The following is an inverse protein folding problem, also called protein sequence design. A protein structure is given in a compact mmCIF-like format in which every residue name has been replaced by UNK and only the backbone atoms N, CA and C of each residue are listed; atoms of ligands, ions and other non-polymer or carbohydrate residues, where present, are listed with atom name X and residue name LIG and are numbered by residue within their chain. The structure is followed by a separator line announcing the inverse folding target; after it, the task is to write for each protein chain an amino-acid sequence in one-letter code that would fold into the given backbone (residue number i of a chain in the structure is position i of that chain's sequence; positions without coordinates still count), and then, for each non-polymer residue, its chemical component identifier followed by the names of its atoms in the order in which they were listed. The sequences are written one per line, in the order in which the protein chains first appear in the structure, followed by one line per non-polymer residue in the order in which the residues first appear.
data_IF_313004500098
#
_entry.id   IF_313004500098
#
_cell.length_a   1.000
_cell.length_b   1.000
_cell.length_c   1.000
_cell.angle_alpha   90.00
_cell.angle_beta   90.00
_cell.angle_gamma   90.00
#
_symmetry.space_group_name_H-M   'P 1'
#
loop_
_entity.id
_entity.type
_entity.pdbx_description
1 polymer ?
#
# COMPACT_ATOMS: atom_id res chain seq x y z
N UNK A 1 29.40 -0.98 43.37
CA UNK A 1 29.78 -1.47 42.86
C UNK A 1 29.15 -1.15 41.04
N UNK A 2 29.19 0.36 40.12
CA UNK A 2 28.67 0.35 38.95
C UNK A 2 29.47 -0.73 37.97
N UNK A 3 28.18 -1.69 37.24
CA UNK A 3 28.96 -2.50 36.29
C UNK A 3 28.95 -1.19 34.86
N UNK A 4 30.27 -0.94 34.04
CA UNK A 4 30.53 0.11 33.24
C UNK A 4 30.01 -1.09 32.16
N UNK A 5 28.70 -0.97 31.37
CA UNK A 5 28.31 -1.55 30.00
C UNK A 5 29.43 -0.34 29.31
N UNK A 6 30.35 -1.01 28.35
CA UNK A 6 31.10 -0.48 27.51
C UNK A 6 30.02 -0.60 26.06
N UNK A 7 29.74 0.28 25.78
CA UNK A 7 28.56 0.86 24.32
C UNK A 7 29.16 0.68 23.59
N UNK A 8 29.71 -0.76 22.29
CA UNK A 8 30.53 -0.75 21.43
C UNK A 8 29.78 0.05 20.57
N UNK A 9 30.42 1.07 20.16
CA UNK A 9 30.58 1.63 18.73
C UNK A 9 29.73 2.24 17.57
N UNK A 10 28.23 1.01 17.79
CA UNK A 10 27.26 1.23 16.77
C UNK A 10 26.12 2.13 16.68
N UNK A 11 26.23 3.03 17.72
CA UNK A 11 25.22 4.08 18.33
C UNK A 11 25.66 5.48 17.96
N UNK A 12 26.81 5.59 17.37
CA UNK A 12 26.86 6.70 17.09
C UNK A 12 26.05 6.85 16.00
N UNK A 13 25.22 6.66 15.20
CA UNK A 13 24.57 6.81 13.99
C UNK A 13 23.05 6.53 14.33
N UNK A 14 22.73 6.94 15.62
CA UNK A 14 21.35 6.62 16.42
C UNK A 14 20.78 7.59 16.61
N UNK A 15 21.50 9.20 16.10
CA UNK A 15 21.54 10.24 16.88
C UNK A 15 20.76 10.96 16.18
N UNK A 16 20.57 10.45 14.69
CA UNK A 16 19.65 10.82 13.85
C UNK A 16 17.98 10.69 13.79
N UNK A 17 17.85 9.26 14.36
CA UNK A 17 16.36 9.19 14.68
C UNK A 17 16.01 9.08 15.74
N UNK A 18 16.40 9.98 17.04
CA UNK A 18 16.48 9.91 18.54
C UNK A 18 14.69 10.03 18.57
N UNK A 19 13.87 10.26 17.63
CA UNK A 19 12.29 10.78 18.64
C UNK A 19 11.94 9.06 18.30
N UNK A 20 11.86 7.91 16.91
CA UNK A 20 12.03 6.51 17.03
C UNK A 20 12.71 5.92 18.00
N UNK A 21 14.35 6.42 17.95
CA UNK A 21 14.94 5.59 19.23
C UNK A 21 14.48 5.91 20.77
N UNK A 22 14.04 6.81 20.82
CA UNK A 22 12.61 7.04 22.55
C UNK A 22 11.47 6.16 22.58
N UNK A 23 10.97 5.96 21.47
CA UNK A 23 9.84 5.10 21.00
C UNK A 23 9.93 3.81 21.31
N UNK A 24 11.54 3.25 20.76
CA UNK A 24 11.88 2.28 20.70
C UNK A 24 11.99 1.13 22.38
N UNK A 25 12.62 2.70 22.92
CA UNK A 25 13.19 2.28 24.52
C UNK A 25 11.53 1.82 25.23
N UNK A 26 10.29 2.20 25.13
CA UNK A 26 8.59 1.55 25.61
C UNK A 26 8.89 0.13 25.03
N UNK A 27 9.46 -0.45 24.01
CA UNK A 27 9.37 -1.68 23.19
C UNK A 27 9.88 -3.03 24.13
N UNK A 28 9.70 -4.45 24.35
CA UNK A 28 10.45 -5.36 24.65
C UNK A 28 11.94 -4.91 24.10
N UNK A 29 12.67 -5.49 24.37
CA UNK A 29 14.33 -5.59 24.43
C UNK A 29 14.20 -6.58 22.70
N UNK A 30 13.89 -7.79 22.99
CA UNK A 30 13.83 -8.75 21.68
C UNK A 30 13.57 -8.12 20.25
N UNK A 31 12.27 -7.56 20.69
CA UNK A 31 11.66 -6.40 19.55
C UNK A 31 12.30 -5.43 19.11
N UNK A 32 12.76 -4.81 20.01
CA UNK A 32 13.70 -3.54 19.74
C UNK A 32 15.12 -3.85 19.09
N UNK A 33 15.53 -5.09 19.14
CA UNK A 33 16.64 -5.38 17.84
C UNK A 33 16.29 -5.77 16.51
N UNK A 34 15.28 -5.99 16.85
CA UNK A 34 15.05 -6.58 15.21
C UNK A 34 14.18 -5.49 14.33
N UNK A 35 13.91 -4.30 15.18
CA UNK A 35 13.34 -2.93 14.72
C UNK A 35 14.66 -2.03 14.24
N UNK A 36 15.55 -2.54 15.25
CA UNK A 36 16.96 -1.46 15.04
C UNK A 36 17.56 -1.70 14.07
N UNK A 37 17.02 -3.41 13.06
CA UNK A 37 17.99 -3.60 12.47
C UNK A 37 17.22 -3.75 10.77
N UNK A 38 15.97 -2.89 10.78
CA UNK A 38 15.47 -2.25 9.75
C UNK A 38 15.88 -0.95 9.62
N UNK A 39 16.47 -0.44 10.55
CA UNK A 39 17.05 1.05 10.42
C UNK A 39 18.32 1.27 10.02
N UNK A 40 18.22 1.89 8.85
CA UNK A 40 19.85 1.80 8.38
C UNK A 40 19.87 3.53 8.47
N UNK A 41 20.46 4.35 9.14
CA UNK A 41 20.72 5.45 9.47
C UNK A 41 21.39 6.44 8.14
N UNK A 42 21.92 5.59 7.49
CA UNK A 42 22.61 6.33 6.28
C UNK A 42 21.72 6.39 5.12
N UNK A 43 20.47 6.06 4.59
CA UNK A 43 20.00 6.00 4.03
C UNK A 43 18.22 6.36 3.92
N UNK A 44 18.30 6.90 5.74
CA UNK A 44 16.78 6.87 6.40
C UNK A 44 17.01 8.65 6.23
N UNK A 45 15.34 9.48 5.96
CA UNK A 45 15.35 11.00 6.40
C UNK A 45 14.41 10.52 7.30
N UNK A 46 13.94 12.11 8.36
CA UNK A 46 13.03 11.82 9.52
C UNK A 46 11.82 13.14 9.35
N UNK A 47 11.01 12.94 9.57
CA UNK A 47 9.72 13.60 9.50
C UNK A 47 9.38 14.37 10.88
N UNK A 48 9.30 15.52 11.09
CA UNK A 48 9.21 16.40 12.37
C UNK A 48 7.17 16.20 12.54
N UNK A 49 6.91 15.48 13.47
CA UNK A 49 5.85 15.90 14.06
C UNK A 49 5.51 17.44 13.82
N UNK A 50 4.58 17.58 12.98
CA UNK A 50 3.71 19.08 13.18
C UNK A 50 3.82 19.62 11.75
N UNK A 51 5.07 19.45 10.87
CA UNK A 51 5.74 20.41 9.91
C UNK A 51 5.65 19.74 8.77
N UNK A 52 5.43 18.34 8.68
CA UNK A 52 5.70 18.18 6.94
C UNK A 52 7.03 18.27 6.95
N UNK A 53 7.89 18.66 7.39
CA UNK A 53 9.17 18.89 6.85
C UNK A 53 10.37 18.34 7.34
N UNK A 54 11.21 17.52 6.10
CA UNK A 54 11.93 16.75 6.64
C UNK A 54 13.05 17.80 7.63
N UNK A 55 14.13 16.26 8.85
CA UNK A 55 14.28 17.18 9.83
C UNK A 55 15.62 17.00 9.78
N UNK A 56 16.15 16.07 9.00
CA UNK A 56 17.38 15.28 8.82
C UNK A 56 17.19 14.69 7.75
N UNK A 57 18.68 14.94 6.84
CA UNK A 57 19.20 13.82 5.76
C UNK A 57 20.94 13.82 6.07
N UNK A 58 20.93 12.34 5.66
CA UNK A 58 22.06 12.16 5.44
C UNK A 58 23.41 12.29 4.25
N UNK A 59 24.29 13.46 4.73
CA UNK A 59 25.21 13.82 3.81
C UNK A 59 24.44 14.64 2.34
N UNK A 60 24.77 16.19 2.62
CA UNK A 60 24.89 16.79 1.41
C UNK A 60 25.90 16.87 0.45
N UNK A 61 25.32 15.58 -0.05
CA UNK A 61 25.85 15.15 -1.56
C UNK A 61 25.22 16.64 -2.77
N UNK A 62 25.81 17.15 -3.21
CA UNK A 62 25.03 17.96 -4.22
C UNK A 62 24.53 17.39 -5.40
N UNK A 63 23.25 16.86 -4.93
CA UNK A 63 22.45 15.82 -6.23
C UNK A 63 21.37 16.39 -5.94
N UNK A 64 20.23 17.23 -6.41
CA UNK A 64 18.63 16.87 -5.97
C UNK A 64 18.46 16.21 -5.46
N UNK A 65 17.97 15.70 -4.36
CA UNK A 65 16.75 14.87 -4.31
C UNK A 65 15.61 14.80 -5.51
N UNK A 66 15.44 13.59 -5.74
CA UNK A 66 14.55 13.21 -7.19
C UNK A 66 13.71 12.92 -6.51
N UNK A 67 12.77 13.06 -5.83
CA UNK A 67 11.89 12.71 -5.54
C UNK A 67 10.90 13.13 -6.53
N UNK A 68 10.78 12.70 -7.78
CA UNK A 68 9.66 12.78 -8.68
C UNK A 68 8.49 12.53 -8.52
N UNK A 69 8.27 11.48 -7.05
CA UNK A 69 6.68 11.54 -6.85
C UNK A 69 6.18 12.45 -6.42
N UNK A 70 4.76 13.33 -6.68
CA UNK A 70 4.09 14.56 -6.20
C UNK A 70 3.64 15.08 -4.94
N UNK A 71 3.55 13.75 -4.72
CA UNK A 71 3.22 13.61 -3.03
C UNK A 71 4.30 13.12 -2.02
N UNK A 72 5.07 13.90 -0.96
CA UNK A 72 5.71 13.54 0.31
C UNK A 72 4.37 12.77 0.86
N UNK A 73 4.57 11.86 1.79
CA UNK A 73 3.66 11.13 2.86
C UNK A 73 4.13 12.44 4.26
N UNK A 74 2.69 12.85 3.89
CA UNK A 74 2.41 13.65 5.52
C UNK A 74 1.62 13.52 6.23
N UNK A 75 2.04 13.88 7.84
CA UNK A 75 1.92 13.77 9.03
C UNK A 75 1.04 14.93 9.65
N UNK A 76 -0.36 14.66 9.57
CA UNK A 76 -0.90 15.65 10.21
C UNK A 76 -1.68 15.87 11.96
N UNK A 77 -2.06 16.50 12.64
CA UNK A 77 -2.73 17.07 13.73
C UNK A 77 -3.79 16.73 13.68
N UNK A 78 -4.51 16.55 12.95
CA UNK A 78 -6.20 16.37 12.80
C UNK A 78 -7.07 16.82 13.47
N UNK A 79 -6.96 16.87 14.76
CA UNK A 79 -7.50 16.79 16.26
C UNK A 79 -8.75 16.25 16.28
N UNK A 80 -8.36 14.78 15.82
CA UNK A 80 -9.65 14.09 15.95
C UNK A 80 -9.40 13.31 17.07
N UNK A 81 -11.01 13.71 18.21
CA UNK A 81 -10.68 13.45 19.15
C UNK A 81 -10.65 12.36 19.48
N UNK A 82 -9.39 11.68 20.62
CA UNK A 82 -8.62 11.06 21.00
C UNK A 82 -9.79 10.28 21.75
N UNK A 83 -10.40 8.72 20.73
CA UNK A 83 -10.87 8.04 21.15
C UNK A 83 -9.93 7.24 22.18
N UNK A 84 -10.66 7.44 23.88
CA UNK A 84 -9.92 6.50 24.10
C UNK A 84 -10.46 5.06 24.46
N UNK A 85 -9.01 4.37 24.59
CA UNK A 85 -8.92 3.11 23.99
C UNK A 85 -10.08 1.92 24.53
N UNK A 86 -10.55 2.65 25.95
CA UNK A 86 -11.87 1.57 26.23
C UNK A 86 -13.47 2.49 25.42
N UNK A 87 -13.23 3.55 24.86
CA UNK A 87 -14.67 3.60 23.93
C UNK A 87 -14.45 2.98 23.21
N UNK A 88 -13.21 2.87 22.27
CA UNK A 88 -13.04 2.39 21.06
C UNK A 88 -13.58 0.71 21.59
N UNK A 89 -13.35 -0.13 22.58
CA UNK A 89 -13.93 -1.34 22.99
C UNK A 89 -15.25 -1.22 22.75
N UNK A 90 -15.46 -0.15 23.58
CA UNK A 90 -17.64 -0.36 24.18
C UNK A 90 -17.88 -0.13 22.62
N UNK A 91 -17.26 0.36 21.62
CA UNK A 91 -17.93 0.63 20.37
C UNK A 91 -17.77 -0.45 19.39
N UNK A 92 -16.86 -1.31 19.87
CA UNK A 92 -16.50 -2.87 18.97
C UNK A 92 -16.81 -3.92 19.90
N UNK A 93 -17.69 -3.74 20.96
CA UNK A 93 -18.37 -4.84 21.62
C UNK A 93 -20.04 -4.37 21.25
N UNK A 94 -20.50 -3.20 20.94
CA UNK A 94 -21.63 -3.04 20.54
C UNK A 94 -22.33 -3.87 19.33
N UNK A 95 -21.32 -4.40 18.26
CA UNK A 95 -21.48 -5.28 17.02
C UNK A 95 -20.23 -5.72 17.14
N UNK A 96 -20.32 -7.42 17.15
CA UNK A 96 -19.43 -8.33 16.93
C UNK A 96 -19.17 -9.07 15.90
N UNK A 97 -20.23 -8.79 14.52
CA UNK A 97 -19.81 -9.52 13.56
C UNK A 97 -18.74 -9.73 12.83
N UNK A 98 -18.18 -7.95 13.04
CA UNK A 98 -16.98 -8.42 12.61
C UNK A 98 -15.87 -9.54 12.58
N UNK A 99 -15.73 -10.16 13.79
CA UNK A 99 -14.67 -10.72 14.58
C UNK A 99 -14.40 -12.26 13.65
N UNK A 100 -15.49 -12.50 12.67
CA UNK A 100 -15.26 -13.79 11.50
C UNK A 100 -14.90 -13.29 10.52
N UNK A 101 -14.73 -12.04 10.31
CA UNK A 101 -13.88 -11.39 9.31
C UNK A 101 -12.41 -10.90 9.52
N UNK A 102 -11.98 -11.15 10.28
CA UNK A 102 -11.02 -11.04 11.19
C UNK A 102 -9.66 -11.36 10.70
N UNK A 103 -8.66 -10.75 10.11
CA UNK A 103 -7.44 -11.51 9.58
C UNK A 103 -6.22 -10.94 10.62
N UNK A 104 -5.36 -12.13 11.02
CA UNK A 104 -4.52 -12.16 11.69
C UNK A 104 -2.98 -11.78 11.12
N UNK A 105 -2.37 -11.52 11.59
CA UNK A 105 -0.96 -11.71 11.29
C UNK A 105 0.37 -11.78 11.77
N UNK A 106 1.02 -13.15 12.23
CA UNK A 106 1.49 -13.38 12.97
C UNK A 106 3.05 -12.44 12.53
N UNK A 107 4.12 -11.95 13.85
CA UNK A 107 5.25 -11.69 14.04
C UNK A 107 5.96 -12.64 13.27
N UNK A 108 6.74 -11.95 12.34
CA UNK A 108 8.04 -12.14 11.62
C UNK A 108 8.92 -12.30 12.50
N UNK A 109 9.59 -13.67 13.55
CA UNK A 109 10.74 -14.47 13.44
C UNK A 109 10.15 -16.13 12.82
N UNK A 110 8.36 -15.96 13.34
CA UNK A 110 7.80 -17.66 13.25
C UNK A 110 6.74 -17.63 11.91
N UNK A 111 7.16 -17.81 10.56
CA UNK A 111 6.56 -18.44 9.90
C UNK A 111 5.90 -19.60 10.24
N UNK A 112 5.35 -20.02 11.88
CA UNK A 112 4.59 -20.84 12.45
C UNK A 112 3.34 -19.49 12.26
N UNK A 113 3.05 -20.54 10.87
CA UNK A 113 1.47 -19.93 10.61
C UNK A 113 0.59 -20.24 11.77
N UNK A 114 -0.22 -19.54 12.49
CA UNK A 114 -0.98 -20.42 14.12
C UNK A 114 -2.06 -21.14 12.36
N UNK A 115 -1.94 -22.53 12.18
CA UNK A 115 -2.56 -23.18 10.97
C UNK A 115 -4.03 -23.08 11.83
N UNK A 116 -4.51 -22.80 10.73
CA UNK A 116 -5.91 -22.40 10.79
C UNK A 116 -6.55 -22.50 12.24
N UNK A 117 -5.55 -21.90 12.80
CA UNK A 117 -5.68 -22.24 14.48
C UNK A 117 -7.00 -22.15 14.72
N UNK A 118 -7.59 -23.42 15.19
CA UNK A 118 -8.92 -24.02 16.00
C UNK A 118 -9.91 -22.36 16.15
N UNK A 119 -11.08 -22.16 15.57
CA UNK A 119 -11.69 -20.60 15.22
C UNK A 119 -11.87 -20.04 16.77
N UNK A 120 -11.47 -21.26 18.12
CA UNK A 120 -11.71 -20.50 19.47
C UNK A 120 -10.48 -19.89 19.91
N UNK A 121 -9.05 -20.45 19.17
CA UNK A 121 -7.71 -19.58 19.34
C UNK A 121 -7.86 -18.23 19.35
N UNK A 122 -8.35 -18.05 17.85
CA UNK A 122 -8.43 -16.61 17.34
C UNK A 122 -8.98 -16.08 17.50
N UNK A 123 -10.16 -16.14 17.97
CA UNK A 123 -11.23 -15.99 18.60
C UNK A 123 -11.30 -15.02 19.91
N UNK A 124 -10.05 -16.05 21.20
CA UNK A 124 -9.46 -16.28 22.20
C UNK A 124 -8.38 -14.47 22.34
N UNK A 125 -7.81 -14.38 21.21
CA UNK A 125 -6.70 -13.59 20.83
C UNK A 125 -7.01 -12.43 19.95
N UNK A 126 -8.08 -12.44 19.26
CA UNK A 126 -8.91 -11.12 19.30
C UNK A 126 -9.04 -10.24 20.52
N UNK A 127 -10.32 -11.31 21.53
CA UNK A 127 -10.98 -10.85 22.66
C UNK A 127 -9.44 -9.95 23.78
N UNK A 128 -8.29 -11.12 24.06
CA UNK A 128 -7.42 -10.17 24.60
C UNK A 128 -7.02 -9.04 24.21
N UNK A 129 -6.69 -8.76 23.01
CA UNK A 129 -6.29 -7.74 22.22
C UNK A 129 -7.24 -6.36 22.48
N UNK A 130 -8.09 -6.92 22.36
CA UNK A 130 -9.42 -6.16 22.61
C UNK A 130 -9.57 -5.46 24.01
N UNK A 131 -9.66 -6.57 25.01
CA UNK A 131 -9.22 -6.07 26.32
C UNK A 131 -8.38 -5.24 27.13
N UNK A 132 -7.23 -5.68 26.69
CA UNK A 132 -5.92 -4.92 26.75
C UNK A 132 -5.35 -3.93 25.64
N UNK A 133 -6.03 -3.19 25.31
CA UNK A 133 -5.89 -1.71 24.48
C UNK A 133 -5.76 -0.95 25.22
N UNK A 134 -6.18 -0.57 26.58
CA UNK A 134 -5.76 0.10 27.61
C UNK A 134 -4.19 -0.04 27.94
N UNK A 135 -3.73 -1.54 27.87
CA UNK A 135 -2.42 -1.70 28.20
C UNK A 135 -1.15 -1.91 27.31
N UNK A 136 -0.28 -0.48 27.51
CA UNK A 136 0.39 -0.16 26.53
C UNK A 136 1.37 -1.57 26.52
N UNK A 137 1.84 -2.11 27.34
CA UNK A 137 2.99 -3.10 27.50
C UNK A 137 2.15 -4.44 27.01
N UNK A 138 1.00 -4.79 26.57
CA UNK A 138 0.67 -6.40 26.53
C UNK A 138 1.00 -6.95 25.28
N UNK A 139 1.70 -7.47 25.52
CA UNK A 139 2.37 -8.98 24.57
C UNK A 139 1.55 -10.41 24.46
N UNK A 140 1.08 -11.13 25.69
CA UNK A 140 0.49 -12.26 25.63
C UNK A 140 0.01 -12.49 23.97
N UNK A 141 -0.52 -12.03 23.33
CA UNK A 141 -1.15 -11.87 22.03
C UNK A 141 -0.01 -11.10 21.18
N UNK A 142 1.21 -11.70 20.57
CA UNK A 142 1.56 -11.44 19.62
C UNK A 142 1.38 -11.32 18.17
N UNK A 143 0.13 -10.49 17.96
CA UNK A 143 -0.11 -10.36 16.53
C UNK A 143 -0.66 -9.39 15.78
N UNK A 144 -1.16 -8.75 15.10
CA UNK A 144 -1.60 -8.11 14.36
C UNK A 144 -2.69 -8.22 13.80
N UNK A 145 -4.04 -7.60 14.30
CA UNK A 145 -5.68 -7.78 14.00
C UNK A 145 -6.12 -6.88 13.09
N UNK A 146 -6.52 -6.91 11.87
CA UNK A 146 -6.90 -5.86 11.02
C UNK A 146 -8.60 -6.80 10.77
N UNK A 147 -9.52 -5.51 10.41
CA UNK A 147 -10.67 -5.96 10.09
C UNK A 147 -12.25 -4.79 9.35
N UNK A 148 -12.87 -5.46 9.34
CA UNK A 148 -13.96 -4.24 8.76
C UNK A 148 -14.86 -4.01 9.72
N UNK A 149 -15.34 -2.91 10.13
CA UNK A 149 -16.45 -2.77 11.31
C UNK A 149 -17.67 -1.83 11.04
N UNK A 150 -18.36 -1.68 10.64
CA UNK A 150 -19.57 -1.00 10.03
C UNK A 150 -20.29 -0.02 11.20
N UNK A 151 -19.64 -0.27 12.86
CA UNK A 151 -20.11 0.45 13.68
C UNK A 151 -18.66 1.70 13.74
N UNK A 152 -17.69 1.00 13.38
CA UNK A 152 -16.65 2.09 14.16
C UNK A 152 -16.42 3.01 12.47
N UNK A 153 -16.96 2.31 11.22
CA UNK A 153 -16.64 3.03 9.94
C UNK A 153 -18.09 4.39 10.47
N UNK A 154 -19.17 4.03 10.96
CA UNK A 154 -20.36 4.94 11.13
C UNK A 154 -19.73 6.43 12.29
N UNK A 155 -19.42 5.19 13.30
CA UNK A 155 -18.61 6.72 14.18
C UNK A 155 -17.77 7.62 13.51
N UNK A 156 -16.47 6.75 12.80
CA UNK A 156 -15.36 7.38 11.88
C UNK A 156 -16.07 8.56 11.04
N UNK A 157 -16.75 8.38 10.03
CA UNK A 157 -17.29 9.14 9.23
C UNK A 157 -17.40 10.38 9.55
N UNK A 158 -17.83 11.05 10.69
CA UNK A 158 -17.83 12.69 11.04
C UNK A 158 -16.39 12.92 11.29
N UNK A 159 -14.90 12.10 10.95
CA UNK A 159 -13.94 12.47 11.36
C UNK A 159 -12.73 12.40 9.90
N UNK A 160 -13.36 11.85 8.48
CA UNK A 160 -12.93 11.69 7.46
C UNK A 160 -13.38 12.48 7.15
N UNK A 161 -13.13 13.86 7.33
CA UNK A 161 -13.11 15.46 6.65
C UNK A 161 -13.40 15.28 4.77
N UNK A 162 -14.81 16.01 4.90
CA UNK A 162 -15.36 16.41 3.73
C UNK A 162 -14.49 16.84 2.40
N UNK A 163 -13.05 16.86 2.90
CA UNK A 163 -11.88 16.89 1.59
C UNK A 163 -11.15 15.92 0.88
N UNK A 164 -11.93 14.85 1.34
CA UNK A 164 -11.71 13.77 0.31
C UNK A 164 -12.88 13.74 -0.87
N UNK A 165 -13.03 14.89 -1.58
CA UNK A 165 -14.25 14.79 -2.44
C UNK A 165 -13.22 15.35 -4.04
N UNK A 166 -12.22 15.31 -3.83
CA UNK A 166 -11.56 14.75 -5.23
C UNK A 166 -11.20 13.75 -6.08
N UNK A 167 -11.40 13.06 -5.39
CA UNK A 167 -11.45 11.40 -6.34
C UNK A 167 -12.40 11.07 -7.15
N UNK A 168 -12.23 11.02 -8.62
CA UNK A 168 -13.36 11.08 -9.20
C UNK A 168 -13.92 9.25 -9.91
N UNK A 169 -13.44 8.44 -9.21
CA UNK A 169 -13.35 7.03 -8.91
C UNK A 169 -14.41 7.25 -7.82
N UNK A 170 -16.11 6.22 -8.18
CA UNK A 170 -17.01 6.14 -7.38
C UNK A 170 -16.15 5.40 -6.22
N UNK A 171 -15.63 6.10 -4.63
CA UNK A 171 -14.76 5.71 -3.90
C UNK A 171 -15.43 4.44 -3.22
N UNK A 172 -15.14 3.10 -3.70
CA UNK A 172 -15.00 1.84 -3.06
C UNK A 172 -13.83 2.42 -1.24
N UNK A 173 -14.55 2.96 -0.29
CA UNK A 173 -13.79 3.24 0.44
C UNK A 173 -13.85 2.20 1.45
N UNK A 174 -12.46 1.28 1.11
CA UNK A 174 -12.14 0.13 1.68
C UNK A 174 -11.87 0.77 3.12
N UNK A 175 -12.71 0.83 3.85
CA UNK A 175 -11.75 1.32 5.96
C UNK A 175 -11.77 -0.16 6.32
N UNK A 176 -10.72 0.01 7.00
CA UNK A 176 -9.95 -1.30 7.84
C UNK A 176 -9.62 -0.78 8.94
N UNK A 177 -9.72 -1.37 10.25
CA UNK A 177 -9.68 -1.46 11.57
C UNK A 177 -8.71 -1.91 11.88
N UNK A 178 -7.35 -1.62 12.19
CA UNK A 178 -6.19 -2.57 13.02
C UNK A 178 -5.58 -2.48 14.23
N UNK A 179 -5.56 -3.40 14.84
CA UNK A 179 -5.09 -3.60 16.10
C UNK A 179 -3.53 -4.28 16.20
N UNK A 180 -2.65 -3.66 16.71
CA UNK A 180 -1.09 -3.75 16.88
C UNK A 180 -0.30 -4.15 17.94
N UNK A 181 -0.49 -5.28 18.31
CA UNK A 181 0.56 -5.16 19.80
C UNK A 181 1.85 -4.92 19.89
N UNK A 182 2.25 -4.09 21.15
CA UNK A 182 3.47 -3.78 21.34
C UNK A 182 4.44 -4.57 20.87
N UNK A 183 5.41 -4.11 19.93
CA UNK A 183 6.48 -5.27 19.48
C UNK A 183 5.80 -5.15 17.92
N UNK A 184 4.99 -5.82 17.17
CA UNK A 184 4.12 -5.96 16.34
C UNK A 184 5.33 -5.17 14.98
N UNK A 185 5.21 -6.06 14.28
CA UNK A 185 5.73 -5.67 12.58
C UNK A 185 4.53 -6.02 11.59
N UNK A 186 4.75 -5.29 10.32
CA UNK A 186 4.09 -5.31 9.52
C UNK A 186 5.22 -5.48 8.12
N UNK A 187 5.75 -6.05 7.55
CA UNK A 187 6.79 -6.63 6.48
C UNK A 187 5.95 -5.61 5.07
N UNK A 188 6.67 -5.61 4.50
CA UNK A 188 6.11 -5.41 2.60
C UNK A 188 5.37 -5.30 2.07
N UNK A 189 4.55 -6.55 2.34
CA UNK A 189 3.80 -7.54 1.56
C UNK A 189 2.50 -6.84 1.94
N UNK A 190 2.75 -6.79 3.17
CA UNK A 190 1.30 -5.56 3.81
C UNK A 190 0.98 -4.62 3.61
N UNK A 191 2.08 -3.97 2.47
CA UNK A 191 1.72 -2.78 1.82
C UNK A 191 1.02 -2.56 1.09
N UNK A 192 -0.22 -1.69 1.21
CA UNK A 192 -1.30 -1.60 0.01
C UNK A 192 -0.91 -0.65 -0.85
N UNK A 193 0.35 -1.03 -1.72
CA UNK A 193 1.02 -0.43 -2.95
C UNK A 193 0.02 0.19 -4.52
N UNK A 194 -0.94 -0.22 -4.58
CA UNK A 194 -1.85 0.22 -5.33
C UNK A 194 -2.52 1.29 -5.52
N UNK A 195 -2.70 1.68 -3.67
CA UNK A 195 -3.32 3.11 -3.27
C UNK A 195 -2.64 3.83 -2.54
N UNK A 196 -3.87 4.88 -2.30
CA UNK A 196 -3.81 5.71 -1.31
C UNK A 196 -3.99 5.22 -0.14
N UNK A 197 -3.29 5.50 1.28
CA UNK A 197 -3.56 4.91 2.15
C UNK A 197 -3.86 6.05 3.31
N UNK A 198 -4.74 6.18 3.82
CA UNK A 198 -4.74 7.28 4.92
C UNK A 198 -5.32 6.95 6.30
N UNK A 199 -3.86 6.39 6.85
CA UNK A 199 -4.38 5.99 8.60
C UNK A 199 -4.23 7.06 9.64
N UNK A 200 -5.52 7.05 10.40
CA UNK A 200 -5.76 7.51 11.57
C UNK A 200 -5.48 7.04 12.91
N UNK A 201 -4.33 7.39 13.82
CA UNK A 201 -4.09 6.74 14.65
C UNK A 201 -4.80 6.65 16.22
N UNK A 202 -6.02 6.05 16.53
CA UNK A 202 -6.80 5.94 17.29
C UNK A 202 -6.15 6.06 18.66
N UNK A 203 -5.40 5.41 18.75
CA UNK A 203 -4.67 4.72 20.20
C UNK A 203 -3.10 4.25 20.22
N UNK A 204 -2.26 4.76 21.28
CA UNK A 204 -1.04 3.89 20.98
C UNK A 204 0.06 4.87 20.04
N UNK A 205 0.87 4.50 19.22
CA UNK A 205 2.22 4.51 19.19
C UNK A 205 2.70 3.70 17.42
N UNK A 206 2.78 4.13 16.61
CA UNK A 206 2.54 3.26 15.36
C UNK A 206 3.95 4.42 14.90
N UNK A 207 5.37 3.37 14.27
CA UNK A 207 6.56 4.11 13.26
C UNK A 207 6.39 3.62 12.33
N UNK A 208 6.09 4.54 10.97
CA UNK A 208 6.16 4.21 9.50
C UNK A 208 7.70 4.00 9.11
N UNK A 209 8.13 3.26 8.01
CA UNK A 209 9.15 3.65 7.18
C UNK A 209 9.34 3.50 5.62
N UNK A 210 8.66 4.75 4.96
CA UNK A 210 8.14 4.49 3.73
C UNK A 210 8.86 4.98 3.00
N UNK A 211 9.23 4.18 2.11
CA UNK A 211 10.27 4.26 0.83
C UNK A 211 9.93 5.09 -0.43
N UNK A 212 10.40 5.69 -1.21
CA UNK A 212 9.53 6.20 -2.41
C UNK A 212 9.60 5.48 -3.60
N UNK A 213 8.68 5.57 -4.62
CA UNK A 213 8.77 4.45 -5.78
C UNK A 213 9.61 4.77 -6.05
N UNK A 214 11.05 4.61 -6.23
CA UNK A 214 12.25 4.57 -7.40
C UNK A 214 12.05 3.44 -7.90
N UNK A 215 12.89 3.35 -9.50
CA UNK A 215 13.02 2.46 -10.22
C UNK A 215 13.66 0.85 -9.34
N UNK A 216 14.76 2.07 -8.35
CA UNK A 216 15.57 0.69 -7.59
C UNK A 216 14.57 0.30 -6.58
N UNK A 217 14.17 1.09 -5.82
CA UNK A 217 13.18 0.65 -5.07
C UNK A 217 12.13 -0.12 -5.42
N UNK A 218 11.11 0.04 -6.52
CA UNK A 218 10.13 -0.58 -7.00
C UNK A 218 10.86 -2.22 -7.68
N UNK A 219 12.16 -2.40 -8.63
CA UNK A 219 12.87 -3.56 -8.52
C UNK A 219 13.33 -4.29 -7.12
N UNK A 220 13.49 -3.98 -6.30
CA UNK A 220 13.97 -4.19 -4.98
C UNK A 220 12.55 -4.72 -4.52
N UNK A 221 11.81 -4.86 -4.40
CA UNK A 221 10.32 -4.83 -3.96
C UNK A 221 9.71 -5.80 -4.92
N UNK A 222 9.66 -5.59 -6.11
CA UNK A 222 9.17 -6.74 -6.88
C UNK A 222 9.99 -8.35 -6.72
N UNK A 223 11.74 -8.10 -6.97
CA UNK A 223 12.31 -9.47 -6.54
C UNK A 223 11.94 -9.81 -5.06
N UNK A 224 11.75 -9.21 -3.98
CA UNK A 224 11.01 -9.32 -2.88
C UNK A 224 9.89 -10.68 -2.42
N UNK A 225 8.75 -9.89 -3.34
CA UNK A 225 7.47 -10.88 -3.89
C UNK A 225 7.82 -11.79 -4.21
N UNK A 226 8.64 -11.88 -5.30
CA UNK A 226 9.57 -13.44 -6.28
C UNK A 226 10.07 -14.17 -5.37
N UNK A 227 11.05 -13.92 -4.36
CA UNK A 227 11.93 -14.27 -3.27
C UNK A 227 10.66 -15.41 -2.55
N UNK A 228 9.41 -14.37 -1.97
CA UNK A 228 8.88 -14.91 -1.12
C UNK A 228 8.02 -15.96 -1.40
N UNK A 229 7.97 -16.20 -2.80
CA UNK A 229 7.36 -17.38 -3.62
C UNK A 229 8.31 -18.28 -4.19
N UNK A 230 9.16 -18.39 -4.04
CA UNK A 230 10.39 -19.26 -4.47
C UNK A 230 10.69 -20.03 -3.33
N UNK A 231 10.43 -20.55 -2.11
CA UNK A 231 10.38 -20.65 -0.90
C UNK A 231 11.69 -20.43 -0.30
N UNK A 232 12.33 -19.48 -0.71
CA UNK A 232 13.30 -18.56 0.16
C UNK A 232 12.54 -17.52 1.16
N UNK A 233 13.36 -17.89 2.00
CA UNK A 233 13.00 -16.59 3.09
C UNK A 233 13.86 -15.63 3.19
N UNK A 234 13.53 -13.93 1.98
CA UNK A 234 14.76 -13.61 2.15
C UNK A 234 14.36 -12.92 3.82
N UNK A 235 15.66 -12.31 4.09
CA UNK A 235 16.13 -12.12 5.29
C UNK A 235 14.97 -10.12 5.42
N UNK A 236 14.18 -10.03 5.90
CA UNK A 236 13.09 -8.92 5.52
C UNK A 236 13.97 -7.81 5.91
N UNK A 237 14.56 -7.57 6.85
CA UNK A 237 15.81 -6.29 7.15
C UNK A 237 16.88 -6.57 5.86
N UNK A 238 17.25 -7.57 5.69
CA UNK A 238 18.68 -7.17 4.24
C UNK A 238 17.92 -6.40 3.02
N UNK A 239 16.32 -6.94 2.87
CA UNK A 239 15.51 -5.83 1.46
C UNK A 239 15.69 -4.71 2.03
N UNK A 240 14.83 -4.32 3.35
CA UNK A 240 14.74 -3.15 3.29
C UNK A 240 16.28 -2.21 3.84
N UNK A 241 16.86 -2.91 4.27
CA UNK A 241 18.61 -2.18 3.91
C UNK A 241 19.18 -1.75 2.70
N UNK A 242 18.45 -2.81 1.18
CA UNK A 242 18.68 -2.48 -0.11
C UNK A 242 18.07 -0.91 -0.44
N UNK A 243 16.80 -0.66 0.13
CA UNK A 243 16.04 0.16 -0.18
C UNK A 243 16.48 1.60 0.06
N UNK A 244 16.54 2.68 -0.47
CA UNK A 244 17.03 3.60 -0.73
C UNK A 244 15.81 5.01 -0.67
N UNK A 245 16.60 5.99 0.10
CA UNK A 245 15.82 7.48 0.66
C UNK A 245 14.48 7.49 1.43
N UNK A 246 14.64 6.18 2.50
CA UNK A 246 13.38 5.92 3.23
C UNK A 246 12.58 7.07 4.19
N UNK A 247 11.72 7.24 4.58
CA UNK A 247 11.23 8.18 5.06
C UNK A 247 10.88 7.61 6.75
N UNK A 248 10.92 7.83 8.10
CA UNK A 248 10.74 7.45 9.12
C UNK A 248 9.41 8.64 9.69
N UNK A 249 8.20 8.25 9.95
CA UNK A 249 7.19 8.64 10.67
C UNK A 249 7.01 7.86 11.88
N UNK A 250 7.12 9.20 13.21
CA UNK A 250 6.44 8.21 14.64
C UNK A 250 4.68 9.43 14.25
N UNK A 251 3.88 8.24 14.36
CA UNK A 251 3.05 8.69 14.66
C UNK A 251 2.19 8.58 16.05
N UNK A 252 1.14 9.59 17.01
CA UNK A 252 1.05 8.69 17.74
C UNK A 252 -0.18 9.41 17.81
N UNK A 253 -1.46 8.74 19.13
CA UNK A 253 -2.76 9.02 18.99
C UNK A 253 -3.39 10.45 18.94
N UNK A 254 -4.31 10.63 17.61
CA UNK A 254 -5.04 11.76 17.21
C UNK A 254 -4.49 12.16 16.12
N UNK A 255 -2.97 11.70 15.30
CA UNK A 255 -2.76 11.64 14.15
C UNK A 255 -2.81 11.33 13.10
N UNK A 256 -2.43 11.63 12.06
CA UNK A 256 -3.03 11.39 10.54
C UNK A 256 -1.98 11.10 9.68
N UNK A 257 -1.87 9.36 9.41
CA UNK A 257 -0.44 9.91 8.37
C UNK A 257 -1.15 9.50 6.81
N UNK A 258 -0.17 10.39 5.95
CA UNK A 258 -0.81 9.71 4.28
C UNK A 258 -0.22 9.08 4.09
N UNK A 259 0.16 8.08 3.17
CA UNK A 259 0.84 7.56 2.33
C UNK A 259 0.92 7.24 0.89
N UNK A 260 1.33 7.89 -0.03
CA UNK A 260 1.21 7.73 -1.17
C UNK A 260 1.32 6.67 -1.81
N UNK A 261 0.89 5.93 -3.18
CA UNK A 261 1.12 4.66 -3.87
C UNK A 261 2.18 4.77 -4.09
N UNK A 262 2.35 3.16 -4.46
CA UNK A 262 3.83 3.01 -4.96
C UNK A 262 4.73 2.63 -3.78
N UNK A 263 4.49 3.31 -2.31
CA UNK A 263 5.77 3.57 -1.89
C UNK A 263 5.54 2.65 -0.57
N UNK A 264 6.45 1.53 -1.00
CA UNK A 264 7.02 0.48 0.32
C UNK A 264 6.70 0.86 1.12
N UNK A 265 6.13 0.07 2.73
CA UNK A 265 6.07 0.43 3.78
C UNK A 265 6.41 -0.63 4.69
N UNK A 266 7.37 -0.45 6.11
CA UNK A 266 7.30 -1.10 6.89
C UNK A 266 6.58 -0.58 8.29
N UNK A 267 5.67 -0.96 9.05
CA UNK A 267 5.02 -0.30 9.95
C UNK A 267 5.19 -1.35 11.04
N UNK A 268 5.87 -0.43 12.65
CA UNK A 268 5.94 -0.80 13.84
C UNK A 268 5.17 -0.57 15.06
N UNK A 269 4.79 -0.51 15.84
CA UNK A 269 3.97 -0.85 16.90
C UNK A 269 5.20 -0.55 18.52
N UNK A 270 5.15 0.54 18.63
CA UNK A 270 5.87 0.74 19.99
C UNK A 270 5.20 0.32 21.48
N UNK A 271 4.03 0.58 21.25
CA UNK A 271 2.81 0.09 22.06
C UNK A 271 1.38 -0.66 21.72
N UNK A 272 0.80 -1.12 22.41
CA UNK A 272 -0.49 -1.41 21.82
C UNK A 272 -1.14 -0.63 21.05
N UNK A 273 -1.57 -0.38 19.46
CA UNK A 273 -1.87 0.47 19.37
C UNK A 273 -3.11 0.17 18.02
N UNK A 274 -4.26 1.13 17.78
CA UNK A 274 -5.77 0.70 16.97
C UNK A 274 -5.25 2.06 16.15
N UNK A 275 -5.96 1.52 14.97
CA UNK A 275 -5.69 3.08 13.73
C UNK A 275 -6.75 2.25 12.98
N UNK A 276 -7.73 3.52 12.33
CA UNK A 276 -8.38 3.02 11.16
C UNK A 276 -7.52 3.44 9.66
N UNK A 277 -7.81 2.34 8.36
CA UNK A 277 -6.68 2.92 6.97
C UNK A 277 -8.22 2.66 6.75
N UNK A 278 -7.98 4.01 5.83
CA UNK A 278 -8.68 4.31 4.66
C UNK A 278 -8.03 4.23 3.33
N UNK A 279 -8.23 3.85 2.18
CA UNK A 279 -7.82 3.70 1.34
C UNK A 279 -8.45 3.90 -0.10
N UNK A 280 -8.12 4.67 -1.14
CA UNK A 280 -8.65 5.32 -2.06
C UNK A 280 -7.33 4.95 -3.10
N UNK A 281 -8.47 5.33 -4.40
CA UNK A 281 -7.55 4.98 -5.83
C UNK A 281 -7.82 6.02 -6.57
N UNK A 282 -6.86 6.62 -7.19
CA UNK A 282 -7.40 8.21 -7.80
C UNK A 282 -7.03 8.05 -9.05
N UNK A 283 -7.22 9.05 -10.12
CA UNK A 283 -7.41 8.87 -11.38
C UNK A 283 -6.24 9.15 -11.80
N UNK A 284 -5.24 9.77 -11.21
CA UNK A 284 -3.53 10.24 -11.27
C UNK A 284 -2.68 9.20 -11.25
N UNK A 285 -2.86 7.87 -10.75
CA UNK A 285 -2.40 6.69 -10.07
C UNK A 285 -2.71 5.80 -11.20
N UNK A 286 -3.47 6.02 -11.87
CA UNK A 286 -4.05 4.57 -13.05
C UNK A 286 -2.66 4.39 -13.89
N UNK A 287 -2.08 5.30 -14.60
CA UNK A 287 -0.80 4.77 -15.51
C UNK A 287 0.35 4.25 -14.80
N UNK A 288 0.49 4.51 -13.43
CA UNK A 288 1.20 4.07 -12.59
C UNK A 288 1.17 2.05 -12.34
N UNK A 289 -0.36 2.19 -12.03
CA UNK A 289 -0.67 0.69 -11.72
C UNK A 289 -0.88 -0.03 -12.74
N UNK A 290 -1.10 0.67 -14.02
CA UNK A 290 -0.46 -0.42 -15.26
C UNK A 290 0.24 -0.74 -15.81
N UNK A 291 1.67 0.10 -15.71
CA UNK A 291 3.24 -0.06 -15.17
C UNK A 291 4.02 -0.74 -14.39
N UNK A 292 2.91 -0.94 -13.36
CA UNK A 292 3.82 -2.29 -12.45
C UNK A 292 2.64 -3.69 -12.17
N UNK A 293 2.03 -3.49 -12.94
CA UNK A 293 1.17 -4.89 -13.37
C UNK A 293 1.48 -6.20 -12.83
N UNK A 294 3.00 -6.19 -12.80
CA UNK A 294 3.82 -7.43 -12.80
C UNK A 294 4.30 -7.02 -10.89
N UNK A 295 4.52 -6.15 -10.71
CA UNK A 295 4.66 -6.13 -8.97
C UNK A 295 3.58 -6.47 -8.33
N UNK A 296 1.99 -6.18 -8.93
CA UNK A 296 0.76 -6.63 -8.31
C UNK A 296 0.83 -7.88 -8.27
N UNK A 297 0.70 -8.80 -9.11
CA UNK A 297 0.85 -10.33 -9.70
C UNK A 297 1.77 -10.58 -8.81
N UNK A 298 3.20 -10.11 -8.30
CA UNK A 298 3.73 -10.81 -7.58
C UNK A 298 3.87 -10.95 -6.39
N UNK A 299 3.09 -9.89 -6.43
CA UNK A 299 2.43 -9.32 -4.22
C UNK A 299 1.59 -10.05 -4.35
N UNK A 300 0.03 -10.16 -5.06
CA UNK A 300 -0.80 -11.03 -4.78
C UNK A 300 -0.32 -12.62 -4.69
N UNK A 301 0.19 -12.83 -5.81
CA UNK A 301 1.12 -14.52 -5.66
C UNK A 301 1.75 -14.68 -4.24
N UNK A 302 2.61 -13.56 -3.44
CA UNK A 302 3.30 -13.85 -2.48
C UNK A 302 2.18 -14.04 -1.24
N UNK A 303 1.41 -13.00 -1.11
CA UNK A 303 0.08 -12.95 -0.22
C UNK A 303 -0.46 -14.29 -0.81
N UNK A 304 -0.54 -15.23 -1.60
CA UNK A 304 -1.07 -16.04 -1.83
C UNK A 304 -0.29 -17.82 -1.09
N UNK A 305 1.25 -17.66 -1.48
CA UNK A 305 1.69 -18.52 -0.65
C UNK A 305 2.06 -18.59 0.30
N UNK A 306 2.15 -17.24 1.22
CA UNK A 306 2.01 -17.38 2.65
C UNK A 306 1.00 -17.90 2.93
N UNK A 307 -0.05 -17.45 2.70
CA UNK A 307 -2.09 -17.45 3.61
C UNK A 307 -2.36 -19.24 2.79
N UNK A 308 -1.58 -19.91 1.78
CA UNK A 308 -1.49 -20.85 1.23
C UNK A 308 -2.59 -20.94 0.34
N UNK A 309 -3.04 -20.26 -0.19
CA UNK A 309 -4.58 -19.54 -0.95
C UNK A 309 -3.86 -20.38 -2.27
N UNK A 310 -4.67 -21.24 -2.64
CA UNK A 310 -4.24 -21.39 -4.14
C UNK A 310 -5.46 -21.57 -5.21
N UNK A 311 -6.30 -20.49 -4.74
CA UNK A 311 -7.39 -20.08 -5.96
C UNK A 311 -6.72 -18.73 -6.35
N UNK A 312 -7.06 -18.65 -7.61
CA UNK A 312 -6.33 -17.61 -8.45
C UNK A 312 -7.72 -16.16 -8.28
N UNK A 313 -8.67 -16.40 -7.67
CA UNK A 313 -9.79 -15.70 -7.29
C UNK A 313 -9.39 -14.11 -7.60
N UNK A 314 -8.13 -13.91 -6.34
CA UNK A 314 -7.46 -12.71 -5.65
C UNK A 314 -6.77 -11.94 -7.22
N UNK A 315 -6.58 -12.68 -8.36
CA UNK A 315 -5.95 -12.08 -9.58
C UNK A 315 -7.08 -11.96 -10.47
N UNK A 316 -7.96 -12.47 -10.37
CA UNK A 316 -8.85 -11.94 -11.31
C UNK A 316 -9.53 -10.91 -10.50
N UNK A 317 -9.99 -10.61 -9.10
CA UNK A 317 -10.57 -9.28 -8.92
C UNK A 317 -9.58 -8.23 -9.06
N UNK A 318 -8.69 -8.27 -8.91
CA UNK A 318 -7.59 -6.86 -8.66
C UNK A 318 -7.15 -6.80 -10.44
N UNK A 319 -7.31 -8.02 -11.84
CA UNK A 319 -7.31 -7.20 -12.80
C UNK A 319 -8.65 -6.88 -13.03
N UNK A 320 -9.87 -7.38 -12.71
CA UNK A 320 -11.01 -6.74 -13.41
C UNK A 320 -11.43 -5.53 -12.67
N UNK A 321 -10.87 -5.46 -11.27
CA UNK A 321 -11.12 -3.79 -10.54
C UNK A 321 -10.34 -2.90 -11.35
N UNK A 322 -9.00 -3.19 -11.93
CA UNK A 322 -7.96 -2.31 -12.80
C UNK A 322 -8.72 -1.95 -14.23
N UNK A 323 -9.75 -2.82 -14.60
CA UNK A 323 -10.51 -2.58 -16.02
C UNK A 323 -11.86 -1.69 -15.40
N UNK A 324 -12.13 -1.86 -14.29
CA UNK A 324 -13.33 -1.09 -14.14
C UNK A 324 -13.28 0.11 -13.85
N UNK A 325 -12.04 0.47 -13.11
CA UNK A 325 -11.52 1.83 -13.27
C UNK A 325 -10.88 2.39 -13.98
N UNK A 326 -10.26 1.88 -15.20
CA UNK A 326 -10.01 2.21 -16.35
C UNK A 326 -10.78 2.28 -17.15
N UNK A 327 -12.28 1.66 -17.26
CA UNK A 327 -13.16 1.71 -18.14
C UNK A 327 -14.12 3.24 -17.85
N UNK A 328 -14.25 3.40 -16.16
CA UNK A 328 -14.27 4.68 -15.36
C UNK A 328 -13.67 5.96 -16.01
N UNK A 329 -12.64 5.87 -15.75
CA UNK A 329 -12.00 6.91 -16.65
C UNK A 329 -12.43 7.34 -18.21
N UNK A 330 -11.93 6.56 -19.10
CA UNK A 330 -12.10 6.92 -20.14
C UNK A 330 -13.66 6.97 -20.88
N UNK A 331 -14.70 6.74 -20.06
CA UNK A 331 -15.60 7.17 -20.11
C UNK A 331 -15.99 8.55 -19.50
N UNK A 332 -15.65 8.74 -18.33
CA UNK A 332 -15.38 10.20 -17.91
C UNK A 332 -14.75 11.41 -18.36
N UNK A 333 -14.00 11.10 -19.05
CA UNK A 333 -13.10 11.67 -19.91
C UNK A 333 -14.03 13.13 -20.91
N UNK A 334 -14.50 13.94 -20.10
CA UNK A 334 -14.98 15.37 -20.59
C UNK A 334 -13.58 16.22 -20.20
N UNK A 335 -13.77 16.86 -22.65
CA UNK A 335 -12.44 17.70 -22.69
C UNK A 335 -12.01 18.73 -21.53
N UNK A 336 -10.59 18.30 -21.04
CA UNK A 336 -9.80 19.45 -20.22
C UNK A 336 -8.61 18.89 -20.24
N UNK A 337 -7.68 20.24 -19.88
CA UNK A 337 -6.36 20.26 -20.05
C UNK A 337 -6.04 19.05 -19.29
N UNK A 338 -6.42 18.71 -17.60
CA UNK A 338 -5.86 17.81 -17.15
C UNK A 338 -6.25 16.05 -17.74
N UNK A 339 -6.93 15.85 -17.63
CA UNK A 339 -7.84 14.59 -18.60
C UNK A 339 -6.99 14.49 -19.48
N UNK A 340 -6.84 15.77 -20.72
CA UNK A 340 -5.86 15.29 -21.83
C UNK A 340 -4.33 15.00 -21.38
N UNK A 341 -3.95 15.20 -20.48
CA UNK A 341 -2.62 14.87 -19.67
C UNK A 341 -2.50 13.17 -19.41
N UNK A 342 -3.61 13.01 -18.67
CA UNK A 342 -3.89 11.60 -17.87
C UNK A 342 -3.86 10.65 -18.93
N UNK A 343 -4.78 11.19 -19.85
CA UNK A 343 -5.26 10.04 -21.18
C UNK A 343 -4.14 9.94 -21.85
N UNK A 344 -2.97 10.71 -22.00
CA UNK A 344 -1.85 10.45 -22.87
C UNK A 344 -0.87 9.60 -21.91
N UNK A 345 -0.70 10.27 -20.74
CA UNK A 345 0.18 9.27 -20.00
C UNK A 345 -0.37 7.88 -19.74
N UNK A 346 -1.80 7.59 -19.60
CA UNK A 346 -2.09 6.09 -19.66
C UNK A 346 -1.79 5.53 -21.49
N UNK A 347 -1.95 6.62 -22.33
CA UNK A 347 -1.63 5.58 -23.59
C UNK A 347 0.03 5.28 -23.54
N UNK A 348 0.75 6.14 -23.11
CA UNK A 348 2.40 5.75 -22.89
C UNK A 348 2.66 4.43 -22.13
N UNK A 349 1.45 4.29 -20.66
CA UNK A 349 1.86 3.19 -19.79
C UNK A 349 1.28 1.96 -20.33
N UNK A 350 -0.10 2.29 -21.53
CA UNK A 350 -0.45 1.43 -22.46
C UNK A 350 0.20 0.52 -23.45
N UNK A 351 1.44 1.37 -23.96
CA UNK A 351 2.48 1.42 -24.62
C UNK A 351 2.86 0.01 -24.62
N UNK A 352 3.63 0.35 -23.40
CA UNK A 352 4.69 -0.68 -22.19
C UNK A 352 3.88 -1.79 -22.15
N UNK A 353 3.08 -1.86 -20.88
CA UNK A 353 2.19 -2.81 -20.77
C UNK A 353 0.87 -3.25 -20.92
N UNK A 354 0.16 -3.11 -22.28
CA UNK A 354 -1.11 -3.28 -22.54
C UNK A 354 -0.78 -4.43 -23.04
N UNK A 355 -0.23 -5.34 -23.67
CA UNK A 355 0.03 -6.32 -23.86
C UNK A 355 0.33 -7.76 -22.63
N UNK A 356 0.89 -7.01 -21.60
CA UNK A 356 0.70 -7.70 -20.56
C UNK A 356 -0.21 -7.78 -19.80
N UNK A 357 -1.13 -6.76 -20.05
CA UNK A 357 -2.30 -6.96 -19.31
C UNK A 357 -3.65 -7.57 -19.80
N UNK A 358 -3.76 -7.31 -21.15
CA UNK A 358 -4.52 -8.39 -21.49
C UNK A 358 -4.19 -10.11 -21.55
N UNK A 359 -2.50 -10.50 -21.44
CA UNK A 359 -2.19 -11.47 -20.86
C UNK A 359 -3.03 -12.33 -19.33
N UNK A 360 -2.67 -11.14 -18.37
CA UNK A 360 -3.66 -10.92 -17.27
C UNK A 360 -5.12 -11.46 -17.27
N UNK A 361 -5.53 -10.96 -18.44
CA UNK A 361 -7.26 -10.75 -18.68
C UNK A 361 -7.60 -12.50 -19.10
N UNK A 362 -6.73 -13.08 -19.87
CA UNK A 362 -6.75 -14.17 -20.49
C UNK A 362 -6.47 -15.28 -19.98
N UNK A 363 -5.45 -14.93 -18.95
CA UNK A 363 -4.56 -16.06 -17.92
C UNK A 363 -5.39 -16.29 -16.08
N UNK A 364 -6.06 -15.13 -16.27
CA UNK A 364 -7.13 -14.93 -15.01
C UNK A 364 -8.34 -14.81 -14.46
N UNK A 365 -8.85 -13.53 -15.29
CA UNK A 365 -10.29 -14.06 -15.75
C UNK A 365 -11.17 -15.02 -16.24
N UNK A 366 -12.14 -14.72 -15.62
CA UNK A 366 -13.38 -15.57 -15.94
C UNK A 366 -13.66 -15.41 -17.26
N UNK A 367 -14.24 -16.31 -18.18
CA UNK A 367 -15.07 -16.23 -19.86
C UNK A 367 -15.59 -15.25 -19.46
N UNK A 368 -17.22 -15.33 -18.80
CA UNK A 368 -17.92 -14.05 -19.40
C UNK A 368 -17.36 -12.49 -19.03
N UNK A 369 -16.59 -12.22 -18.05
CA UNK A 369 -15.46 -11.04 -17.91
C UNK A 369 -14.64 -10.35 -18.71
N UNK A 370 -14.04 -11.73 -19.40
CA UNK A 370 -12.78 -11.60 -20.27
C UNK A 370 -13.92 -11.35 -21.49
N UNK A 371 -14.08 -11.99 -22.18
CA UNK A 371 -15.26 -11.38 -23.32
C UNK A 371 -15.78 -9.98 -23.23
N UNK A 372 -16.17 -9.65 -22.05
CA UNK A 372 -16.43 -8.42 -21.84
C UNK A 372 -14.97 -7.31 -22.31
N UNK A 373 -14.35 -7.76 -21.64
CA UNK A 373 -13.72 -6.97 -21.25
C UNK A 373 -12.77 -6.74 -22.82
N UNK A 374 -12.34 -8.18 -23.53
CA UNK A 374 -12.05 -7.83 -24.74
C UNK A 374 -13.11 -6.92 -26.23
N UNK A 375 -14.49 -7.59 -25.65
CA UNK A 375 -15.12 -6.29 -26.67
C UNK A 375 -15.22 -4.84 -26.55
N UNK A 376 -14.73 -4.15 -25.28
CA UNK A 376 -14.85 -3.05 -24.50
C UNK A 376 -13.83 -2.04 -24.55
N UNK A 377 -12.30 -2.80 -24.34
CA UNK A 377 -11.32 -1.95 -24.27
C UNK A 377 -11.03 -1.24 -25.63
N UNK A 378 -10.86 -1.42 -26.83
CA UNK A 378 -11.09 -0.92 -28.12
C UNK A 378 -11.76 0.03 -28.41
N UNK A 379 -13.55 0.12 -27.81
CA UNK A 379 -14.53 0.93 -27.78
C UNK A 379 -14.39 2.28 -26.71
N UNK A 380 -13.91 1.79 -25.55
CA UNK A 380 -13.42 2.88 -24.78
C UNK A 380 -12.06 3.81 -25.24
N UNK A 381 -10.95 3.28 -25.81
CA UNK A 381 -10.07 4.19 -26.33
C UNK A 381 -10.30 4.64 -27.29
N UNK A 382 -11.69 4.39 -28.30
CA UNK A 382 -12.17 4.67 -29.08
C UNK A 382 -13.52 6.49 -28.81
N UNK A 383 -13.82 5.89 -27.98
CA UNK A 383 -14.73 6.78 -26.78
C UNK A 383 -13.41 8.20 -26.74
N UNK A 384 -12.59 7.83 -25.51
CA UNK A 384 -11.87 8.53 -24.65
C UNK A 384 -11.14 9.68 -25.62
N UNK A 385 -10.24 9.10 -26.78
CA UNK A 385 -9.64 9.83 -28.57
C UNK A 385 -10.60 10.87 -28.82
N UNK A 386 -12.09 10.23 -29.10
CA UNK A 386 -13.07 11.40 -29.63
C UNK A 386 -13.73 12.39 -28.58
N UNK A 387 -13.90 11.99 -27.42
CA UNK A 387 -13.93 12.92 -26.29
C UNK A 387 -13.13 13.95 -26.23
N UNK A 388 -11.46 13.97 -26.15
CA UNK A 388 -10.50 14.18 -25.93
C UNK A 388 -10.22 15.29 -27.69
N UNK A 389 -10.80 14.83 -28.44
CA UNK A 389 -10.09 15.77 -29.48
C UNK A 389 -8.92 14.98 -29.96
N UNK A 390 -7.97 14.17 -29.22
CA UNK A 390 -6.98 14.07 -30.23
C UNK A 390 -6.88 13.53 -31.45
N UNK A 391 -5.66 14.26 -32.24
CA UNK A 391 -5.77 14.23 -33.97
C UNK A 391 -4.17 13.23 -33.46
N UNK A 392 -3.95 12.88 -32.54
CA UNK A 392 -2.51 11.67 -32.86
C UNK A 392 -3.28 10.32 -31.49
N UNK A 393 -2.95 8.96 -32.16
CA UNK A 393 -3.27 7.62 -31.36
C UNK A 393 -2.52 8.22 -30.34
N UNK A 394 -2.62 7.79 -28.78
CA UNK A 394 -2.21 8.12 -27.51
C UNK A 394 -1.27 7.05 -27.38
N UNK A 395 -1.35 5.95 -27.81
CA UNK A 395 -0.43 4.40 -27.78
C UNK A 395 0.73 4.51 -28.68
N UNK A 396 0.64 5.15 -29.99
CA UNK A 396 1.66 4.83 -30.85
C UNK A 396 1.98 6.24 -31.45
N UNK A 397 1.40 7.54 -31.21
CA UNK A 397 1.61 8.69 -31.30
C UNK A 397 1.42 8.92 -33.63
N UNK A 398 0.93 7.77 -33.96
CA UNK A 398 0.40 7.77 -35.13
C UNK A 398 -0.53 8.99 -35.07
N UNK A 399 -1.01 10.23 -36.19
CA UNK A 399 -2.25 10.75 -36.88
C UNK A 399 -2.70 9.92 -37.39
N UNK A 400 -4.30 10.17 -36.51
CA UNK A 400 -5.35 9.65 -36.85
C UNK A 400 -5.70 9.51 -38.43
N UNK A 401 -5.37 10.86 -38.90
CA UNK A 401 -5.97 11.02 -40.37
C UNK A 401 -5.20 10.12 -40.97
N UNK A 402 -4.32 9.76 -41.19
CA UNK A 402 -2.85 9.22 -41.80
C UNK A 402 -3.31 7.44 -42.02
N UNK A 403 -4.15 7.28 -40.87
CA UNK A 403 -4.80 5.63 -40.24
C UNK A 403 -5.34 5.13 -41.53
N UNK A 404 -6.27 6.10 -42.64
CA UNK A 404 -7.12 5.05 -43.60
C UNK A 404 -8.11 4.60 -43.29
N UNK A 405 -7.99 4.29 -41.56
CA UNK A 405 -8.92 2.90 -41.10
C UNK A 405 -9.33 3.97 -40.05
N UNK A 406 -10.53 3.49 -39.18
CA UNK A 406 -11.35 3.93 -37.96
C UNK A 406 -10.24 3.86 -36.59
N UNK A 407 -10.15 4.80 -36.24
CA UNK A 407 -8.91 4.86 -34.54
C UNK A 407 -9.38 3.11 -33.70
N UNK A 408 -10.67 3.03 -33.95
CA UNK A 408 -11.20 1.90 -33.13
C UNK A 408 -10.27 0.66 -33.82
N UNK A 409 -10.30 -0.09 -35.02
CA UNK A 409 -9.96 -0.70 -36.11
C UNK A 409 -8.17 -0.39 -35.39
N UNK A 410 -7.96 0.67 -35.59
CA UNK A 410 -6.48 0.59 -35.67
C UNK A 410 -5.67 -0.29 -34.36
N UNK A 411 -6.68 0.54 -33.06
CA UNK A 411 -6.61 -0.20 -31.77
C UNK A 411 -6.76 -1.36 -31.49
N UNK A 412 -7.92 -1.28 -32.54
CA UNK A 412 -8.03 -2.88 -32.09
C UNK A 412 -7.00 -4.04 -32.51
N UNK A 413 -6.48 -3.70 -33.84
CA UNK A 413 -5.49 -4.37 -34.69
C UNK A 413 -3.93 -4.38 -34.11
N UNK A 414 -3.41 -2.99 -34.04
CA UNK A 414 -2.03 -2.79 -33.60
C UNK A 414 -1.79 -2.69 -31.50
N UNK A 415 -3.15 -2.34 -31.14
CA UNK A 415 -3.02 -2.58 -29.64
C UNK A 415 -3.20 -3.22 -28.47
N UNK A 416 -4.11 -4.08 -29.44
CA UNK A 416 -5.00 -4.87 -28.30
C UNK A 416 -4.88 -6.21 -29.40
N UNK A 417 -5.10 -6.37 -30.10
CA UNK A 417 -5.30 -8.14 -31.14
C UNK A 417 -3.58 -8.44 -31.69
N UNK A 418 -2.58 -7.26 -31.27
CA UNK A 418 -1.14 -7.63 -32.13
C UNK A 418 -0.92 -8.90 -32.02
N UNK A 419 -0.88 -9.26 -33.66
CA UNK A 419 -0.90 -10.84 -34.28
C UNK A 419 0.26 -12.14 -32.99
N UNK A 420 -0.78 -13.51 -33.27
CA UNK A 420 0.22 -14.26 -33.63
C UNK A 420 1.24 -14.39 -34.67
N UNK A 421 2.42 -13.04 -34.48
CA UNK A 421 3.63 -13.92 -35.26
C UNK A 421 4.73 -13.78 -34.93
N UNK A 422 5.32 -14.61 -35.05
CA UNK A 422 7.03 -14.73 -34.44
C UNK A 422 7.17 -16.08 -33.74
N UNK A 423 7.00 -17.48 -33.64
CA UNK A 423 7.57 -18.98 -33.67
C UNK A 423 8.89 -18.92 -34.15
N UNK A 424 10.14 -18.20 -33.37
CA UNK A 424 11.06 -18.62 -33.22
C UNK A 424 11.81 -18.87 -32.23
#
# INVERSE_FOLDING_TARGET
MALKFQVASTTNNLWFLVPVVIELQSCPAVRAVEITELMVPAHMSFLASGTSTVVCSPQEDKGRFRWACLTLPTQHDTGARRLHPRSLTNILKMDQSWIGDTQLYPPIPLLVFLPSSNKTGSEKAVRGLLEHLDDQRYTAYATTLTFRSAVVDRYLKQFVGSNETSSTFSQILTNTTSIMHCGALLPLEASALASNSTIHLITGVRVYIVYPPTLHNMMTVHKYFLDLTQHFTPKHANVCNDLQEGIAIVQHAGQTVTIPPFCPTTVFSTTISAGFTIRSRCQDDLSMRLLHLDLMVAQVKAVQYVYQETANTSLEYHTTQLYKEFSTFLRASEPSTPSLRLTLALGAAWREKGTRFRALVEEYVSKPSREQIRKNVPRLWNLAVRNQGLEECPVCNVNIKDLGVAFGAHFQKEHWNQAEDGDL
#
